data_IF_257546987350
#
_entry.id   IF_257546987350
#
_cell.length_a   1.000
_cell.length_b   1.000
_cell.length_c   1.000
_cell.angle_alpha   90.00
_cell.angle_beta   90.00
_cell.angle_gamma   90.00
#
_symmetry.space_group_name_H-M   'P 1'
#
loop_
_entity.id
_entity.type
_entity.pdbx_description
1 polymer ?
#
# COMPACT_ATOMS: atom_id res chain seq x y z
N UNK A 1 -1.26 -3.23 9.83
CA UNK A 1 -1.69 -2.42 9.89
C UNK A 1 -3.08 -2.27 8.35
N UNK A 2 -3.56 -3.33 8.24
CA UNK A 2 -4.19 -3.51 6.73
C UNK A 2 -5.48 -2.84 7.75
N UNK A 3 -6.18 -2.83 8.47
CA UNK A 3 -7.92 -2.64 9.29
C UNK A 3 -8.28 -1.48 9.51
N UNK A 4 -7.87 -0.09 9.25
CA UNK A 4 -7.64 1.06 9.16
C UNK A 4 -8.47 1.83 8.07
N UNK A 5 -8.39 1.49 7.21
CA UNK A 5 -8.75 2.11 5.76
C UNK A 5 -10.13 1.82 5.64
N UNK A 6 -11.02 1.17 6.01
CA UNK A 6 -11.82 0.49 5.68
C UNK A 6 -13.42 1.42 7.16
N UNK A 7 -12.90 1.72 8.12
CA UNK A 7 -13.78 2.67 9.12
C UNK A 7 -14.00 3.67 8.37
N UNK A 8 -13.54 4.36 7.71
CA UNK A 8 -13.80 5.99 7.72
C UNK A 8 -15.25 6.16 6.76
N UNK A 9 -16.07 7.00 6.77
CA UNK A 9 -17.06 8.33 5.84
C UNK A 9 -16.56 8.25 4.71
N UNK A 10 -17.01 8.48 3.75
CA UNK A 10 -16.59 8.77 2.48
C UNK A 10 -16.52 10.58 2.82
N UNK A 11 -17.05 11.31 3.98
CA UNK A 11 -17.03 12.72 4.06
C UNK A 11 -15.83 13.07 4.83
N UNK A 12 -15.23 12.19 5.03
CA UNK A 12 -13.60 12.70 5.92
C UNK A 12 -13.90 12.75 7.54
N UNK A 13 -15.04 13.12 8.23
CA UNK A 13 -14.76 13.29 8.88
C UNK A 13 -15.26 12.70 9.94
N UNK A 14 -15.72 11.45 10.45
CA UNK A 14 -16.47 10.35 11.61
C UNK A 14 -15.92 9.31 11.00
N UNK A 15 -15.49 8.67 12.30
CA UNK A 15 -15.79 6.59 12.01
C UNK A 15 -17.17 6.52 11.69
N UNK A 16 -16.98 5.45 11.16
CA UNK A 16 -18.12 4.42 10.33
C UNK A 16 -18.81 3.78 11.81
N UNK A 17 -19.13 4.25 12.79
CA UNK A 17 -19.11 3.51 14.74
C UNK A 17 -19.51 1.70 14.55
N UNK A 18 -20.61 1.79 13.69
CA UNK A 18 -21.16 0.66 13.22
C UNK A 18 -20.20 -0.05 12.55
N UNK A 19 -19.59 -0.25 11.65
CA UNK A 19 -18.63 -1.40 11.35
C UNK A 19 -17.55 -1.76 12.20
N UNK A 20 -17.02 -0.79 12.73
CA UNK A 20 -16.40 -0.12 13.58
C UNK A 20 -16.69 -1.69 15.21
N UNK A 21 -17.94 -1.37 15.43
CA UNK A 21 -18.51 -1.78 16.24
C UNK A 21 -18.80 -3.62 15.87
N UNK A 22 -19.02 -3.73 14.61
CA UNK A 22 -19.24 -5.14 13.94
C UNK A 22 -17.71 -6.40 13.49
N UNK A 23 -16.68 -5.50 13.09
CA UNK A 23 -15.78 -5.87 12.71
C UNK A 23 -14.86 -6.14 14.00
N UNK A 24 -15.21 -5.44 14.95
CA UNK A 24 -14.00 -5.45 16.25
C UNK A 24 -14.74 -5.62 17.44
N UNK A 25 -14.14 -6.58 18.64
CA UNK A 25 -13.86 -6.97 19.97
C UNK A 25 -14.94 -5.39 20.37
N UNK A 26 -15.63 -5.53 21.55
CA UNK A 26 -16.23 -4.40 22.09
C UNK A 26 -14.59 -3.72 22.44
N UNK A 27 -14.11 -3.89 23.22
CA UNK A 27 -12.80 -3.72 23.87
C UNK A 27 -11.63 -2.52 22.55
N UNK A 28 -11.84 -3.45 22.10
CA UNK A 28 -10.63 -2.77 20.68
C UNK A 28 -11.83 -1.49 20.16
N UNK A 29 -12.99 -2.06 19.56
CA UNK A 29 -14.24 -1.22 19.17
C UNK A 29 -13.95 0.47 19.51
N UNK A 30 -14.16 -0.04 21.40
CA UNK A 30 -13.95 1.09 22.57
C UNK A 30 -12.39 2.01 21.91
N UNK A 31 -11.29 1.23 21.90
CA UNK A 31 -10.45 1.66 21.52
C UNK A 31 -10.40 2.71 20.27
N UNK A 32 -10.41 2.08 18.97
CA UNK A 32 -10.46 2.79 17.97
C UNK A 32 -11.31 3.97 17.89
N UNK A 33 -12.56 3.90 18.33
CA UNK A 33 -13.35 5.29 18.33
C UNK A 33 -12.86 6.28 19.64
N UNK A 34 -12.00 6.14 20.15
CA UNK A 34 -11.24 6.77 21.18
C UNK A 34 -10.31 7.84 20.57
N UNK A 35 -9.92 7.58 18.99
CA UNK A 35 -8.60 8.11 18.48
C UNK A 35 -9.60 9.29 17.93
N UNK A 36 -9.40 10.50 17.91
CA UNK A 36 -9.69 11.60 17.43
C UNK A 36 -9.07 11.52 15.92
N UNK A 37 -9.99 11.32 15.37
CA UNK A 37 -9.64 11.51 13.31
C UNK A 37 -9.23 12.60 13.52
N UNK A 38 -8.17 12.78 11.98
CA UNK A 38 -7.80 13.66 12.04
C UNK A 38 -8.87 14.82 10.91
N UNK A 39 -8.70 15.91 11.47
CA UNK A 39 -9.55 17.05 10.60
C UNK A 39 -8.65 17.39 9.17
N UNK A 40 -7.71 16.88 9.06
CA UNK A 40 -6.96 17.48 7.67
C UNK A 40 -8.17 16.70 6.69
N UNK A 41 -8.72 17.58 5.92
CA UNK A 41 -9.40 17.69 4.52
C UNK A 41 -8.40 17.46 3.45
N UNK A 42 -7.36 16.73 3.45
CA UNK A 42 -6.30 16.32 2.98
C UNK A 42 -7.20 14.27 2.21
N UNK A 43 -7.43 14.90 0.75
CA UNK A 43 -7.78 13.07 0.71
C UNK A 43 -6.76 12.47 0.69
N UNK A 44 -6.57 10.82 1.21
CA UNK A 44 -5.90 10.15 1.43
C UNK A 44 -5.31 9.98 0.02
N UNK A 45 -4.01 9.99 -0.18
CA UNK A 45 -3.38 9.60 -1.29
C UNK A 45 -2.24 8.30 -1.47
N UNK A 46 -2.68 7.77 -1.62
CA UNK A 46 -2.03 6.13 -2.45
C UNK A 46 -0.56 6.71 -3.02
N UNK A 47 0.70 6.41 -1.60
CA UNK A 47 2.02 6.85 -2.52
C UNK A 47 2.92 5.60 -2.21
N UNK A 48 3.00 4.91 -3.60
CA UNK A 48 4.19 3.64 -4.00
C UNK A 48 5.48 4.27 -3.95
N UNK A 49 6.17 3.88 -2.86
CA UNK A 49 7.89 3.38 -2.88
C UNK A 49 8.41 3.25 -4.40
N UNK A 50 7.77 2.62 -4.59
CA UNK A 50 8.76 1.41 -5.81
C UNK A 50 8.95 2.72 -7.61
N UNK A 51 8.44 4.02 -7.30
CA UNK A 51 8.78 4.81 -8.40
C UNK A 51 9.27 6.30 -7.85
N UNK A 52 9.83 7.26 -8.75
CA UNK A 52 9.59 8.54 -7.85
C UNK A 52 8.53 9.01 -8.19
N UNK A 53 7.30 8.69 -9.10
CA UNK A 53 6.53 9.48 -9.08
C UNK A 53 5.52 9.55 -7.95
N UNK A 54 5.58 8.54 -7.47
CA UNK A 54 4.64 8.02 -6.32
C UNK A 54 3.35 6.56 -6.97
N UNK A 55 3.66 6.53 -8.11
CA UNK A 55 2.53 5.63 -9.14
C UNK A 55 2.83 4.50 -9.03
N UNK A 56 2.20 3.41 -8.55
CA UNK A 56 1.71 2.17 -8.44
C UNK A 56 1.29 1.54 -10.14
N UNK A 57 2.58 0.74 -10.15
CA UNK A 57 2.27 -0.23 -11.59
C UNK A 57 2.39 -1.56 -11.46
N UNK A 58 1.60 -2.84 -11.65
CA UNK A 58 2.35 -4.00 -11.38
C UNK A 58 3.98 -4.16 -11.99
N UNK A 59 4.03 -3.72 -12.89
CA UNK A 59 6.17 -4.04 -13.32
C UNK A 59 6.53 -3.13 -12.53
N UNK A 60 6.27 -1.89 -11.49
CA UNK A 60 6.88 -1.54 -10.91
C UNK A 60 7.20 -2.44 -9.19
N UNK A 61 6.17 -2.71 -8.91
CA UNK A 61 6.25 -3.95 -7.78
C UNK A 61 6.92 -4.95 -7.81
N UNK A 62 6.75 -5.55 -9.13
CA UNK A 62 7.19 -6.51 -9.26
C UNK A 62 8.62 -6.34 -9.70
N UNK A 63 9.38 -5.28 -10.23
CA UNK A 63 10.51 -5.31 -10.26
C UNK A 63 10.93 -4.82 -8.39
N UNK A 64 10.49 -4.43 -7.68
CA UNK A 64 10.93 -4.04 -6.34
C UNK A 64 11.16 -5.61 -5.75
N UNK A 65 10.13 -6.55 -6.03
CA UNK A 65 10.23 -7.56 -5.24
C UNK A 65 11.64 -8.30 -5.84
N UNK A 66 11.61 -8.65 -7.09
CA UNK A 66 12.72 -8.87 -7.90
C UNK A 66 14.37 -8.44 -7.27
N UNK A 67 14.41 -7.30 -7.19
CA UNK A 67 15.24 -6.14 -6.90
C UNK A 67 15.65 -6.64 -5.26
N UNK A 68 14.34 -6.97 -4.20
CA UNK A 68 14.41 -7.52 -3.03
C UNK A 68 14.85 -9.09 -2.84
N UNK A 69 14.53 -9.88 -3.70
CA UNK A 69 15.40 -11.15 -4.05
C UNK A 69 16.72 -11.44 -4.87
N UNK A 70 16.87 -10.12 -5.17
CA UNK A 70 18.67 -10.08 -5.38
C UNK A 70 19.33 -9.78 -4.72
N UNK A 71 18.90 -8.32 -3.73
CA UNK A 71 20.21 -8.28 -2.97
C UNK A 71 20.37 -9.20 -2.11
N UNK A 72 19.89 -10.34 -1.73
CA UNK A 72 20.14 -11.02 -1.58
C UNK A 72 21.22 -12.58 -1.46
N UNK A 73 21.49 -12.49 -2.77
CA UNK A 73 22.20 -13.40 -3.81
C UNK A 73 23.26 -12.64 -4.51
N UNK A 74 24.43 -13.17 -5.03
CA UNK A 74 25.32 -12.58 -5.57
C UNK A 74 24.95 -12.28 -6.56
N UNK A 75 25.22 -10.86 -7.62
CA UNK A 75 24.34 -10.58 -8.70
C UNK A 75 25.21 -10.60 -9.72
N UNK A 76 25.22 -10.82 -11.07
CA UNK A 76 25.61 -10.90 -12.02
C UNK A 76 25.56 -9.43 -12.37
N UNK A 77 26.91 -8.52 -13.49
CA UNK A 77 27.15 -7.44 -13.83
C UNK A 77 26.03 -7.28 -14.90
N UNK A 78 25.69 -8.16 -15.60
CA UNK A 78 25.11 -8.18 -17.10
C UNK A 78 23.56 -7.66 -16.50
N UNK A 79 23.33 -6.64 -16.51
CA UNK A 79 21.59 -5.62 -16.59
C UNK A 79 20.79 -5.63 -18.02
N UNK A 80 21.72 -6.30 -19.00
CA UNK A 80 21.17 -6.04 -20.11
C UNK A 80 19.79 -7.32 -20.74
N UNK A 81 20.55 -8.02 -19.79
CA UNK A 81 19.12 -9.79 -20.36
C UNK A 81 17.98 -9.58 -19.49
N UNK A 82 18.33 -9.01 -18.05
CA UNK A 82 16.62 -8.71 -17.81
C UNK A 82 16.09 -7.61 -18.07
N UNK A 83 17.04 -6.46 -18.83
CA UNK A 83 15.94 -5.57 -19.12
C UNK A 83 15.04 -6.38 -20.00
N UNK A 84 16.08 -7.28 -21.23
CA UNK A 84 15.03 -7.84 -22.40
C UNK A 84 13.82 -8.61 -21.47
N UNK A 85 14.24 -9.56 -21.04
CA UNK A 85 13.40 -10.06 -20.31
C UNK A 85 11.95 -9.34 -19.51
N UNK A 86 12.38 -8.56 -18.76
CA UNK A 86 11.34 -7.79 -18.37
C UNK A 86 10.48 -7.11 -19.65
N UNK A 87 11.06 -6.54 -20.77
CA UNK A 87 10.46 -5.89 -21.56
C UNK A 87 9.64 -6.95 -22.60
N UNK A 88 9.84 -7.66 -22.71
CA UNK A 88 8.86 -8.87 -23.26
C UNK A 88 7.98 -9.46 -22.58
N UNK A 89 7.83 -9.68 -20.69
CA UNK A 89 6.50 -9.44 -19.85
C UNK A 89 5.75 -8.73 -20.36
N UNK A 90 5.89 -7.24 -19.93
CA UNK A 90 5.11 -6.19 -20.28
C UNK A 90 4.78 -5.65 -21.88
N UNK A 91 5.25 -6.42 -22.82
CA UNK A 91 4.98 -6.17 -24.02
C UNK A 91 3.96 -6.86 -24.32
N UNK A 92 3.27 -8.01 -23.72
CA UNK A 92 2.41 -8.56 -23.83
C UNK A 92 0.48 -8.36 -23.22
#
# INVERSE_FOLDING_TARGET
MEILHCCHKEDGSSWTTERVVDEFLPHKARAILSFPLSSCRTSDTLIWRGTKNGTYSTKSAYRMLHEAKLASKPRTSNYSSQWVFWKEIWNL
#
